data_IF_097536043881
#
_entry.id   IF_097536043881
#
_cell.length_a   1.000
_cell.length_b   1.000
_cell.length_c   1.000
_cell.angle_alpha   90.00
_cell.angle_beta   90.00
_cell.angle_gamma   90.00
#
_symmetry.space_group_name_H-M   'P 1'
#
loop_
_entity.id
_entity.type
_entity.pdbx_description
1 polymer ?
#
# COMPACT_ATOMS: atom_id res chain seq x y z
N UNK A 1 -51.26 16.08 -78.73
CA UNK A 1 -51.00 14.87 -79.22
C UNK A 1 -49.47 14.81 -78.83
N UNK A 2 -49.40 13.77 -78.06
CA UNK A 2 -47.84 12.99 -77.23
C UNK A 2 -48.38 12.37 -76.27
N UNK A 3 -48.26 11.04 -76.41
CA UNK A 3 -48.24 10.25 -75.18
C UNK A 3 -46.75 10.21 -74.26
N UNK A 4 -46.98 10.32 -73.36
CA UNK A 4 -45.65 9.67 -72.85
C UNK A 4 -45.98 8.68 -71.52
N UNK A 5 -45.33 7.48 -71.63
CA UNK A 5 -45.26 6.43 -71.07
C UNK A 5 -44.79 6.75 -69.67
N UNK A 6 -45.60 6.29 -68.15
CA UNK A 6 -44.90 5.73 -67.35
C UNK A 6 -44.10 4.65 -66.86
N UNK A 7 -42.55 4.66 -66.38
CA UNK A 7 -42.22 3.86 -66.33
C UNK A 7 -42.69 3.23 -64.93
N UNK A 8 -42.64 2.27 -64.37
CA UNK A 8 -42.78 2.11 -63.17
C UNK A 8 -42.15 1.12 -62.38
N UNK A 9 -41.15 1.81 -61.69
CA UNK A 9 -39.73 1.28 -60.83
C UNK A 9 -40.30 0.90 -59.83
N UNK A 10 -40.15 -0.34 -59.49
CA UNK A 10 -40.42 -1.15 -58.72
C UNK A 10 -39.46 -1.07 -57.63
N UNK A 11 -38.91 -0.21 -56.64
CA UNK A 11 -38.01 -0.50 -55.81
C UNK A 11 -38.14 -1.60 -54.89
N UNK A 12 -37.16 -2.36 -54.11
CA UNK A 12 -37.11 -3.73 -53.55
C UNK A 12 -36.45 -3.13 -52.09
N UNK A 13 -36.80 -2.74 -51.34
CA UNK A 13 -36.39 -1.83 -50.31
C UNK A 13 -36.00 -3.47 -48.93
N UNK A 14 -35.01 -3.35 -49.46
CA UNK A 14 -33.75 -4.38 -48.47
C UNK A 14 -34.05 -3.81 -46.66
N UNK A 15 -34.78 -3.89 -46.13
CA UNK A 15 -34.49 -4.02 -45.09
C UNK A 15 -33.46 -4.76 -44.07
N UNK A 16 -32.05 -4.14 -44.24
CA UNK A 16 -31.21 -4.78 -43.45
C UNK A 16 -31.25 -4.58 -41.91
N UNK A 17 -31.57 -5.33 -41.15
CA UNK A 17 -31.42 -5.35 -40.06
C UNK A 17 -29.99 -5.39 -39.46
N UNK A 18 -29.70 -4.23 -39.11
CA UNK A 18 -28.11 -4.31 -38.54
C UNK A 18 -28.59 -4.54 -37.25
N UNK A 19 -28.26 -5.65 -36.39
CA UNK A 19 -28.03 -6.48 -35.33
C UNK A 19 -27.09 -4.98 -34.50
N UNK A 20 -27.25 -4.20 -34.17
CA UNK A 20 -26.77 -3.58 -33.47
C UNK A 20 -26.09 -3.76 -32.15
N UNK A 21 -24.96 -5.17 -32.48
CA UNK A 21 -24.34 -5.52 -31.47
C UNK A 21 -23.73 -4.34 -30.36
N UNK A 22 -24.72 -4.64 -29.15
CA UNK A 22 -24.12 -3.30 -27.98
C UNK A 22 -22.96 -4.48 -27.56
N UNK A 23 -21.93 -3.15 -27.88
CA UNK A 23 -20.17 -3.45 -27.42
C UNK A 23 -20.56 -3.35 -26.08
N UNK A 24 -20.20 -5.17 -25.52
CA UNK A 24 -20.42 -5.05 -23.83
C UNK A 24 -19.42 -3.57 -23.24
N UNK A 25 -19.63 -3.04 -22.57
CA UNK A 25 -18.95 -2.45 -22.14
C UNK A 25 -18.42 -3.24 -20.76
N UNK A 26 -16.91 -2.96 -20.61
CA UNK A 26 -16.55 -4.03 -19.64
C UNK A 26 -16.95 -3.72 -18.06
N UNK A 27 -17.79 -5.01 -17.74
CA UNK A 27 -18.22 -4.90 -16.94
C UNK A 27 -17.21 -3.91 -15.31
N UNK A 28 -17.77 -2.90 -14.55
CA UNK A 28 -16.87 -3.12 -13.60
C UNK A 28 -16.95 -4.12 -12.44
N UNK A 29 -15.57 -4.55 -12.19
CA UNK A 29 -15.86 -5.60 -11.32
C UNK A 29 -16.46 -5.01 -10.15
N UNK A 30 -17.55 -5.74 -9.24
CA UNK A 30 -18.02 -5.88 -8.23
C UNK A 30 -17.75 -6.21 -7.17
N UNK A 31 -17.64 -5.35 -6.12
CA UNK A 31 -17.21 -6.16 -4.56
C UNK A 31 -17.98 -6.66 -4.07
N UNK A 32 -17.94 -8.03 -3.57
CA UNK A 32 -18.54 -9.24 -3.01
C UNK A 32 -18.68 -8.74 -2.11
N UNK A 33 -20.21 -8.92 -1.58
CA UNK A 33 -20.52 -8.79 0.05
C UNK A 33 -20.76 -10.24 0.58
N UNK A 34 -20.73 -11.81 -0.17
CA UNK A 34 -20.61 -12.87 0.69
C UNK A 34 -19.70 -13.11 1.63
N UNK A 35 -20.46 -13.39 2.66
CA UNK A 35 -19.34 -14.64 3.23
C UNK A 35 -17.85 -15.21 3.15
N UNK A 36 -16.77 -15.00 3.33
CA UNK A 36 -15.60 -15.52 2.95
C UNK A 36 -16.09 -16.99 3.09
N UNK A 37 -15.17 -17.79 1.85
CA UNK A 37 -15.38 -19.24 2.10
C UNK A 37 -14.02 -19.74 2.18
N UNK A 38 -13.95 -20.90 2.22
CA UNK A 38 -12.68 -21.99 2.53
C UNK A 38 -12.39 -23.21 2.22
N UNK A 39 -11.37 -23.69 1.60
CA UNK A 39 -11.08 -24.58 1.04
C UNK A 39 -9.69 -24.97 1.78
N UNK A 40 -9.97 -25.83 2.94
CA UNK A 40 -8.50 -26.05 3.86
C UNK A 40 -8.00 -27.78 2.80
N UNK A 41 -8.39 -28.36 2.13
CA UNK A 41 -8.06 -29.45 1.14
C UNK A 41 -7.73 -29.06 -0.23
N UNK A 42 -7.65 -28.00 -0.55
CA UNK A 42 -7.43 -27.16 -2.02
C UNK A 42 -5.52 -27.96 -1.74
N UNK A 43 -5.13 -28.41 -3.42
CA UNK A 43 -4.17 -29.01 -3.56
C UNK A 43 -3.24 -27.39 -3.89
N UNK A 44 -1.90 -27.70 -3.59
CA UNK A 44 -0.47 -26.84 -4.06
C UNK A 44 -0.83 -25.88 -5.35
N UNK A 45 -1.10 -26.51 -6.18
CA UNK A 45 -1.22 -26.14 -7.61
C UNK A 45 -2.30 -24.77 -7.48
N UNK A 46 -3.70 -25.62 -7.09
CA UNK A 46 -4.40 -24.53 -6.47
C UNK A 46 -4.38 -22.86 -5.83
N UNK A 47 -3.91 -23.20 -4.98
CA UNK A 47 -3.31 -22.13 -3.89
C UNK A 47 -2.21 -21.36 -4.64
N UNK A 48 -1.52 -21.77 -5.73
CA UNK A 48 -0.28 -20.60 -5.91
C UNK A 48 -1.06 -20.03 -6.99
N UNK A 49 -1.95 -20.84 -7.22
CA UNK A 49 -2.88 -20.44 -8.38
C UNK A 49 -3.70 -18.41 -8.29
N UNK A 50 -3.54 -18.84 -6.57
CA UNK A 50 -4.72 -17.49 -6.54
C UNK A 50 -3.46 -16.24 -6.34
N UNK A 51 -4.59 -15.29 -6.14
CA UNK A 51 -4.18 -13.85 -6.34
C UNK A 51 -3.19 -13.29 -5.36
N UNK A 52 -3.23 -13.46 -3.82
CA UNK A 52 -2.52 -13.38 -3.10
C UNK A 52 -2.11 -15.32 -2.74
N UNK A 53 -1.01 -14.97 -2.02
CA UNK A 53 -0.07 -17.10 -1.98
C UNK A 53 0.75 -15.93 -0.50
N UNK A 54 0.03 -16.46 0.27
CA UNK A 54 1.32 -16.47 1.37
C UNK A 54 1.94 -18.05 1.65
N UNK A 55 3.37 -17.54 2.21
CA UNK A 55 4.20 -18.97 2.89
C UNK A 55 4.04 -18.75 4.45
N UNK A 56 3.52 -19.69 4.97
CA UNK A 56 3.77 -19.29 6.62
C UNK A 56 3.88 -21.19 7.18
N UNK A 57 4.69 -21.13 7.94
CA UNK A 57 4.55 -21.99 8.60
C UNK A 57 3.47 -22.81 8.85
N UNK A 58 3.25 -24.53 9.08
CA UNK A 58 1.73 -25.47 8.93
C UNK A 58 1.16 -25.14 10.76
N UNK A 59 -0.10 -25.27 10.65
CA UNK A 59 -0.39 -24.75 11.90
C UNK A 59 -0.81 -23.31 12.24
N UNK A 60 -0.03 -22.00 11.60
CA UNK A 60 0.28 -20.92 12.03
C UNK A 60 -0.87 -20.12 12.23
N UNK A 61 -1.00 -19.36 12.01
CA UNK A 61 -2.82 -18.44 12.59
C UNK A 61 -2.06 -17.06 11.84
N UNK A 62 -3.05 -17.07 10.34
CA UNK A 62 -3.04 -15.60 9.91
C UNK A 62 -4.70 -14.65 9.78
N UNK A 63 -4.72 -13.53 10.18
CA UNK A 63 -6.19 -13.27 10.44
C UNK A 63 -6.07 -11.79 9.40
N UNK A 64 -7.36 -12.09 8.38
CA UNK A 64 -7.56 -12.05 7.15
C UNK A 64 -8.76 -10.98 6.99
N UNK A 65 -8.91 -9.60 6.67
CA UNK A 65 -10.17 -8.86 6.67
C UNK A 65 -9.84 -8.19 5.21
N UNK A 66 -11.49 -7.79 4.52
CA UNK A 66 -12.67 -8.39 5.29
C UNK A 66 -12.95 -10.01 5.65
N UNK A 67 -14.10 -10.20 5.92
CA UNK A 67 -14.85 -10.84 6.41
C UNK A 67 -15.76 -11.67 5.78
N UNK A 68 -15.72 -11.11 4.27
CA UNK A 68 -16.73 -11.11 3.10
C UNK A 68 -15.57 -11.21 2.00
N UNK A 69 -15.96 -11.08 1.01
CA UNK A 69 -16.02 -11.23 -0.71
C UNK A 69 -14.40 -12.14 -1.17
N UNK A 70 -14.36 -12.68 0.06
CA UNK A 70 -12.98 -13.58 -0.16
C UNK A 70 -13.25 -15.17 -0.33
N UNK A 71 -12.09 -15.70 -1.11
CA UNK A 71 -11.89 -17.59 -1.10
C UNK A 71 -10.73 -17.87 -0.49
N UNK A 72 -10.70 -18.66 0.24
CA UNK A 72 -9.68 -19.05 1.54
C UNK A 72 -9.19 -20.22 1.26
N UNK A 73 -7.73 -20.30 0.67
CA UNK A 73 -7.06 -21.60 0.11
C UNK A 73 -6.35 -22.28 0.77
N UNK A 74 -6.43 -23.79 1.34
CA UNK A 74 -5.13 -23.90 2.21
C UNK A 74 -5.02 -24.04 3.91
N UNK A 75 -6.27 -23.52 4.19
CA UNK A 75 -6.56 -22.91 5.57
C UNK A 75 -8.15 -23.41 5.91
N UNK A 76 -8.03 -23.45 7.18
CA UNK A 76 -9.49 -23.68 7.58
C UNK A 76 -9.70 -22.21 8.75
N UNK A 77 -11.43 -21.74 8.74
CA UNK A 77 -11.37 -20.64 9.28
C UNK A 77 -11.90 -21.05 10.57
N UNK A 78 -11.79 -20.13 11.58
CA UNK A 78 -12.19 -20.56 12.76
C UNK A 78 -13.67 -20.07 13.00
N UNK A 79 -14.21 -20.94 13.83
CA UNK A 79 -15.89 -21.16 14.10
C UNK A 79 -16.65 -20.05 14.38
N UNK A 80 -15.74 -19.40 15.58
CA UNK A 80 -15.92 -18.28 16.21
C UNK A 80 -15.49 -16.74 15.77
N UNK A 81 -14.12 -16.49 15.42
CA UNK A 81 -13.44 -15.29 15.01
C UNK A 81 -13.70 -15.94 13.45
N UNK A 82 -14.50 -14.91 12.36
CA UNK A 82 -14.51 -15.13 11.02
C UNK A 82 -13.45 -14.35 10.38
N UNK A 83 -12.58 -13.66 11.21
CA UNK A 83 -11.10 -13.04 10.26
C UNK A 83 -10.12 -14.15 10.97
N UNK A 84 -9.96 -15.15 11.40
CA UNK A 84 -8.82 -16.13 12.05
C UNK A 84 -8.95 -17.18 11.30
N UNK A 85 -7.72 -17.75 11.43
CA UNK A 85 -7.56 -18.68 10.06
C UNK A 85 -6.23 -19.76 10.29
N UNK A 86 -6.85 -20.73 10.29
CA UNK A 86 -5.59 -21.98 10.64
C UNK A 86 -4.74 -22.68 9.70
N UNK A 87 -3.72 -22.26 9.54
CA UNK A 87 -2.70 -22.68 7.64
C UNK A 87 -2.59 -24.13 7.90
N UNK A 88 -2.93 -24.77 6.98
CA UNK A 88 -2.98 -26.38 6.90
C UNK A 88 -1.89 -27.17 6.55
N UNK A 89 -1.54 -28.22 6.50
CA UNK A 89 0.00 -28.87 6.62
C UNK A 89 0.83 -28.62 5.46
N UNK A 90 0.55 -27.97 4.08
CA UNK A 90 1.21 -27.61 3.15
C UNK A 90 2.35 -26.60 3.40
N UNK A 91 1.65 -26.01 4.48
CA UNK A 91 2.40 -24.20 4.86
C UNK A 91 2.29 -23.25 3.85
N UNK A 92 1.11 -23.44 2.89
CA UNK A 92 0.40 -22.48 1.99
C UNK A 92 -0.88 -21.77 2.34
N UNK A 93 -1.04 -20.52 2.26
CA UNK A 93 -2.75 -20.03 2.19
C UNK A 93 -2.63 -19.11 0.74
N UNK A 94 -3.50 -19.10 0.11
CA UNK A 94 -4.15 -18.94 -1.04
C UNK A 94 -5.77 -17.81 -0.79
N UNK A 95 -5.63 -16.83 -0.96
CA UNK A 95 -6.64 -16.03 -1.52
C UNK A 95 -7.01 -15.14 -2.59
N UNK A 96 -8.25 -15.07 -2.98
CA UNK A 96 -9.07 -14.69 -3.96
C UNK A 96 -10.06 -14.00 -3.88
N UNK A 97 -10.31 -13.11 -4.33
CA UNK A 97 -11.87 -12.44 -4.47
C UNK A 97 -11.29 -10.54 -4.82
N UNK A 98 -12.60 -9.98 -4.51
CA UNK A 98 -12.67 -8.75 -5.59
C UNK A 98 -13.25 -7.69 -4.26
N UNK A 99 -11.96 -7.08 -3.57
CA UNK A 99 -12.20 -6.65 -2.13
C UNK A 99 -11.47 -5.18 -2.74
N UNK A 100 -11.56 -4.16 -2.07
CA UNK A 100 -11.16 -2.71 -2.04
C UNK A 100 -9.89 -2.50 -1.17
N UNK A 101 -10.23 -3.19 0.03
CA UNK A 101 -9.12 -3.44 1.55
C UNK A 101 -8.78 -4.49 1.38
N UNK A 102 -7.80 -4.98 2.03
CA UNK A 102 -6.93 -6.20 2.08
C UNK A 102 -6.08 -6.11 3.40
N UNK A 103 -6.08 -6.46 4.64
CA UNK A 103 -5.71 -6.87 5.59
C UNK A 103 -5.36 -7.92 6.30
N UNK A 104 -3.64 -8.42 6.79
CA UNK A 104 -3.81 -9.55 7.10
C UNK A 104 -2.34 -8.94 7.60
N UNK A 105 -2.70 -9.92 9.04
CA UNK A 105 -2.05 -10.16 10.17
C UNK A 105 -1.35 -11.35 10.53
N UNK A 106 -0.33 -11.45 10.97
CA UNK A 106 0.34 -13.10 11.52
C UNK A 106 1.86 -12.31 11.66
N UNK A 107 2.31 -12.85 12.63
CA UNK A 107 3.94 -12.97 12.73
C UNK A 107 5.07 -14.05 12.22
N UNK A 108 4.11 -14.79 11.35
CA UNK A 108 4.51 -16.34 10.59
C UNK A 108 4.62 -16.22 9.33
N UNK A 109 4.15 -14.95 8.65
CA UNK A 109 4.64 -15.00 7.41
C UNK A 109 6.38 -14.84 6.96
N UNK A 110 6.42 -15.47 6.02
CA UNK A 110 8.03 -15.63 5.66
C UNK A 110 8.11 -15.22 4.24
N UNK A 111 7.14 -15.51 3.32
CA UNK A 111 6.91 -15.03 1.85
C UNK A 111 5.68 -14.67 1.69
N UNK A 112 5.44 -13.53 0.98
CA UNK A 112 3.93 -12.80 0.67
C UNK A 112 4.29 -12.55 -1.24
N UNK A 113 3.34 -12.95 -1.98
CA UNK A 113 3.51 -12.98 -3.08
C UNK A 113 1.94 -12.67 -3.60
N UNK A 114 1.79 -10.75 -4.29
CA UNK A 114 1.20 -10.50 -4.72
C UNK A 114 0.89 -10.45 -6.62
N UNK A 115 1.75 -10.94 -7.36
CA UNK A 115 1.84 -11.09 -8.23
C UNK A 115 1.32 -10.83 -9.38
N UNK A 116 -0.59 -11.56 -9.45
CA UNK A 116 -2.14 -11.53 -10.08
C UNK A 116 -2.19 -9.71 -10.10
N UNK A 117 -2.59 -9.35 -10.89
CA UNK A 117 -3.95 -8.42 -11.31
C UNK A 117 -4.62 -8.45 -10.15
N UNK A 118 -4.61 -7.34 -9.28
CA UNK A 118 -6.48 -7.24 -8.08
C UNK A 118 -6.80 -5.89 -8.69
N UNK A 119 -7.48 -5.63 -9.87
CA UNK A 119 -7.98 -4.80 -9.72
C UNK A 119 -9.07 -3.52 -9.08
N UNK A 120 -9.39 -4.08 -8.43
CA UNK A 120 -10.13 -3.35 -7.00
C UNK A 120 -9.13 -3.14 -5.86
N UNK A 121 -8.64 -3.68 -5.79
CA UNK A 121 -7.18 -3.49 -4.31
C UNK A 121 -6.75 -2.89 -4.69
N UNK A 122 -6.93 -1.38 -3.42
CA UNK A 122 -6.50 0.22 -3.36
C UNK A 122 -5.97 0.52 -1.96
N UNK A 123 -6.28 -0.66 -1.41
CA UNK A 123 -5.61 -0.89 -0.06
C UNK A 123 -4.89 -1.59 0.82
N UNK A 124 -3.90 -2.21 0.89
CA UNK A 124 -3.25 -3.02 1.54
C UNK A 124 -2.66 -2.93 2.92
N UNK A 125 -2.99 -3.75 3.97
CA UNK A 125 -2.44 -3.72 5.42
C UNK A 125 -1.77 -4.67 5.71
N UNK A 126 -0.52 -5.00 6.36
CA UNK A 126 0.11 -6.26 6.23
C UNK A 126 0.99 -5.67 7.62
N UNK A 127 0.36 -6.74 8.51
CA UNK A 127 1.34 -6.64 10.23
C UNK A 127 1.25 -7.48 10.71
N UNK A 128 2.04 -7.48 11.99
CA UNK A 128 2.08 -8.64 12.79
C UNK A 128 1.17 -8.69 13.77
N UNK A 129 1.38 -9.75 14.16
CA UNK A 129 -0.13 -9.89 15.49
C UNK A 129 0.49 -8.76 17.08
N UNK A 130 1.61 -9.49 17.09
CA UNK A 130 2.13 -9.09 18.68
C UNK A 130 2.96 -8.06 18.53
N UNK A 131 2.99 -6.79 19.41
CA UNK A 131 3.88 -5.64 18.94
C UNK A 131 5.12 -5.86 19.08
N UNK A 132 5.49 -7.19 19.81
CA UNK A 132 7.31 -6.46 20.22
C UNK A 132 7.99 -7.82 19.08
N UNK A 133 7.15 -8.69 18.10
CA UNK A 133 7.52 -9.73 17.37
C UNK A 133 7.77 -8.41 16.06
N UNK A 134 9.10 -9.30 15.41
CA UNK A 134 9.37 -8.88 13.89
C UNK A 134 9.66 -9.88 13.52
N UNK A 135 8.95 -10.20 12.11
CA UNK A 135 8.66 -11.37 11.80
C UNK A 135 8.84 -11.53 10.48
N UNK A 136 10.65 -12.28 10.12
CA UNK A 136 10.97 -12.10 8.79
C UNK A 136 10.25 -12.64 7.69
N UNK A 137 10.30 -11.96 6.65
CA UNK A 137 9.49 -11.61 5.66
C UNK A 137 10.22 -11.86 4.62
N UNK A 138 11.14 -13.31 4.20
CA UNK A 138 12.11 -12.78 3.03
C UNK A 138 11.92 -12.16 1.56
N UNK A 139 11.05 -12.50 1.06
CA UNK A 139 10.03 -11.52 0.15
C UNK A 139 8.55 -11.39 -0.09
N UNK A 140 8.51 -10.10 0.08
CA UNK A 140 7.20 -9.56 -0.39
C UNK A 140 7.10 -9.07 -1.88
N UNK A 141 6.21 -9.64 -2.45
CA UNK A 141 6.34 -9.18 -4.16
C UNK A 141 4.42 -8.62 -4.03
N UNK A 142 4.39 -7.65 -4.22
CA UNK A 142 3.44 -6.52 -4.74
C UNK A 142 3.28 -6.02 -6.22
N UNK A 143 4.01 -7.00 -7.43
CA UNK A 143 4.17 -6.94 -8.44
C UNK A 143 2.89 -6.58 -9.47
N UNK A 144 1.67 -7.26 -9.07
CA UNK A 144 0.49 -7.02 -9.41
C UNK A 144 -0.47 -6.12 -8.99
N UNK A 145 0.32 -5.54 -8.16
CA UNK A 145 -1.20 -4.47 -7.41
C UNK A 145 -0.54 -2.88 -7.64
N UNK A 146 -0.97 -2.78 -9.72
CA UNK A 146 -0.71 -1.71 -9.99
C UNK A 146 -1.92 -0.45 -9.37
N UNK A 147 -3.11 -0.70 -8.87
CA UNK A 147 -3.91 0.32 -8.61
C UNK A 147 -3.76 0.39 -7.15
N UNK A 148 -2.98 0.00 -6.25
CA UNK A 148 -2.73 -0.04 -5.45
C UNK A 148 -2.58 1.91 -4.75
N UNK A 149 -3.25 2.35 -3.75
CA UNK A 149 -3.42 3.79 -3.63
C UNK A 149 -2.65 4.26 -2.24
N UNK A 150 -2.99 3.25 -1.34
CA UNK A 150 -2.57 3.25 0.16
C UNK A 150 -2.04 1.36 0.53
N UNK A 151 -0.50 1.27 1.01
CA UNK A 151 0.09 0.71 1.64
C UNK A 151 0.98 0.74 3.17
N UNK A 152 0.59 -0.26 4.39
CA UNK A 152 1.15 -0.41 5.36
C UNK A 152 1.56 -1.70 5.58
N UNK A 153 2.77 -1.68 6.45
CA UNK A 153 4.16 -2.67 5.92
C UNK A 153 4.38 -2.12 7.65
N UNK A 154 4.06 -3.19 8.69
CA UNK A 154 4.74 -3.13 9.72
C UNK A 154 4.42 -4.59 10.68
N UNK A 155 5.92 -4.14 11.29
CA UNK A 155 6.48 -5.25 12.25
C UNK A 155 7.38 -6.47 11.63
N UNK A 156 7.53 -6.17 10.35
CA UNK A 156 8.12 -7.37 9.09
C UNK A 156 9.49 -6.48 8.89
N UNK A 157 10.70 -7.49 9.45
CA UNK A 157 12.15 -7.28 8.20
C UNK A 157 11.90 -7.95 7.22
N UNK A 158 12.18 -7.39 5.81
CA UNK A 158 12.37 -7.12 4.64
C UNK A 158 13.47 -6.29 4.14
N UNK A 159 14.27 -7.45 3.88
CA UNK A 159 15.87 -6.79 3.14
C UNK A 159 15.75 -5.54 2.07
N UNK A 160 14.48 -5.82 1.06
CA UNK A 160 14.14 -4.91 -0.08
C UNK A 160 12.34 -4.85 -0.08
N UNK A 161 12.29 -3.35 -0.31
CA UNK A 161 10.52 -3.59 -0.36
C UNK A 161 10.80 -2.99 -1.86
N UNK A 162 10.28 -3.67 -3.08
CA UNK A 162 10.03 -3.15 -4.48
C UNK A 162 8.73 -2.44 -4.48
N UNK A 163 9.00 -0.99 -4.48
CA UNK A 163 7.48 -0.36 -5.01
C UNK A 163 7.25 0.29 -6.21
N UNK A 164 8.30 -0.26 -6.98
CA UNK A 164 8.28 0.50 -8.73
C UNK A 164 7.55 0.28 -9.69
N UNK A 165 6.33 -0.36 -9.48
CA UNK A 165 5.02 -0.70 -10.11
C UNK A 165 3.77 -0.05 -10.02
N UNK A 166 3.99 0.33 -8.67
CA UNK A 166 2.78 1.46 -7.27
C UNK A 166 2.64 2.74 -7.63
N UNK A 167 2.70 2.90 -8.96
CA UNK A 167 2.17 4.20 -9.68
C UNK A 167 1.14 5.20 -9.30
N UNK A 168 0.39 4.55 -8.37
CA UNK A 168 -1.27 5.49 -8.10
C UNK A 168 -0.83 5.55 -6.27
N UNK A 169 -0.02 4.85 -5.69
CA UNK A 169 0.28 5.07 -4.37
C UNK A 169 0.42 6.22 -3.80
N UNK A 170 -0.26 6.79 -2.66
CA UNK A 170 -0.79 7.66 -2.19
C UNK A 170 -0.06 7.91 -0.88
N UNK A 171 -0.48 6.91 -0.25
CA UNK A 171 -0.19 6.21 1.10
C UNK A 171 0.76 5.42 1.53
N UNK A 172 2.03 5.86 1.83
CA UNK A 172 2.86 4.63 2.07
C UNK A 172 3.30 5.08 4.12
N UNK A 173 2.87 3.26 4.30
CA UNK A 173 3.48 3.27 5.96
C UNK A 173 4.64 2.50 5.74
N UNK A 174 5.24 2.57 6.56
CA UNK A 174 6.58 1.52 6.79
C UNK A 174 6.99 1.74 8.03
N UNK A 175 5.87 0.67 9.07
CA UNK A 175 5.77 0.33 10.30
C UNK A 175 4.87 1.49 10.61
N UNK A 176 4.24 1.82 12.00
CA UNK A 176 3.04 1.70 12.46
C UNK A 176 3.03 2.60 13.28
N UNK A 177 2.32 4.27 13.89
CA UNK A 177 2.78 4.76 14.81
C UNK A 177 1.61 5.61 14.69
N UNK A 178 0.90 5.46 15.76
CA UNK A 178 -0.22 6.66 16.53
C UNK A 178 0.24 8.13 16.21
N UNK A 179 -0.26 8.59 15.17
CA UNK A 179 -0.30 9.56 14.32
C UNK A 179 -1.40 10.89 14.60
N UNK A 180 -2.49 10.07 15.58
CA UNK A 180 -3.24 10.79 15.79
C UNK A 180 -3.77 12.05 14.90
N UNK A 181 -4.40 13.32 14.66
CA UNK A 181 -4.94 14.22 14.43
C UNK A 181 -3.84 15.19 13.26
N UNK A 182 -2.59 14.45 13.20
CA UNK A 182 -1.55 14.53 12.09
C UNK A 182 -1.66 14.32 10.88
N UNK A 183 -2.14 13.17 10.92
CA UNK A 183 -2.46 12.06 9.32
C UNK A 183 -3.53 11.76 9.39
N UNK A 184 -4.12 12.31 9.35
CA UNK A 184 -5.94 11.82 9.35
C UNK A 184 -6.12 10.77 8.53
N UNK A 185 -5.62 10.63 7.49
CA UNK A 185 -5.29 10.26 5.94
C UNK A 185 -4.80 9.15 6.13
N UNK A 186 -3.59 8.88 6.44
CA UNK A 186 -3.30 7.74 7.15
C UNK A 186 -4.73 6.64 8.02
N UNK A 187 -4.65 7.55 8.96
CA UNK A 187 -6.17 6.74 9.79
C UNK A 187 -7.15 6.52 8.96
N UNK A 188 -7.73 7.45 7.89
CA UNK A 188 -8.57 7.28 7.06
C UNK A 188 -8.28 5.59 6.40
N UNK A 189 -6.81 6.02 5.52
CA UNK A 189 -6.72 4.59 5.19
C UNK A 189 -6.54 3.44 5.80
N UNK A 190 -6.33 2.78 6.75
CA UNK A 190 -5.44 1.80 7.42
C UNK A 190 -6.49 1.59 8.73
N UNK A 191 -7.26 2.55 8.91
CA UNK A 191 -7.58 2.49 10.57
C UNK A 191 -6.80 2.48 11.76
N UNK A 192 -6.22 2.06 13.16
CA UNK A 192 -6.16 2.46 13.98
C UNK A 192 -4.99 1.40 14.10
N UNK A 193 -3.86 1.32 14.03
CA UNK A 193 -2.76 0.68 14.02
C UNK A 193 -2.33 0.69 15.11
N UNK A 194 -1.78 -0.23 16.07
CA UNK A 194 -0.75 -0.53 17.46
C UNK A 194 0.51 -0.34 16.75
N UNK A 195 1.40 0.82 17.40
CA UNK A 195 2.69 1.59 16.86
C UNK A 195 3.59 0.01 17.06
N UNK A 196 3.83 0.18 15.97
CA UNK A 196 5.08 -0.99 15.37
C UNK A 196 6.28 -0.41 14.14
N UNK A 197 7.77 -0.36 14.62
CA UNK A 197 8.49 -0.58 13.83
C UNK A 197 8.40 -1.82 12.79
N UNK A 198 8.96 -1.48 11.94
CA UNK A 198 9.49 -2.62 10.60
C UNK A 198 11.19 -2.13 10.58
N UNK A 199 12.02 -3.90 10.13
CA UNK A 199 13.27 -3.75 9.62
C UNK A 199 13.01 -3.56 7.76
N UNK A 200 12.89 -2.48 7.34
CA UNK A 200 13.20 -2.35 5.99
C UNK A 200 14.67 -1.85 5.34
N UNK A 201 15.41 -2.26 4.67
CA UNK A 201 16.80 -2.22 4.81
C UNK A 201 16.69 -1.31 3.39
N UNK A 202 15.99 -1.53 2.20
CA UNK A 202 15.77 -0.60 1.18
C UNK A 202 14.38 -0.34 1.13
N UNK A 203 13.74 0.74 -0.06
CA UNK A 203 12.83 1.19 -0.49
C UNK A 203 13.33 1.60 -1.76
N UNK A 204 12.39 0.72 -2.85
CA UNK A 204 12.78 1.53 -4.10
C UNK A 204 10.82 1.75 -4.53
N UNK A 205 11.19 3.02 -5.21
CA UNK A 205 9.86 4.13 -5.28
C UNK A 205 9.79 3.97 -7.20
N UNK A 206 8.65 3.99 -7.26
CA UNK A 206 8.28 4.69 -8.78
C UNK A 206 9.40 5.78 -9.17
N UNK A 207 9.64 5.86 -10.72
CA UNK A 207 9.80 7.06 -10.64
C UNK A 207 9.21 8.27 -10.80
N UNK A 208 7.87 7.87 -10.97
CA UNK A 208 7.19 8.65 -11.61
C UNK A 208 5.91 8.84 -10.53
N UNK A 209 6.23 8.62 -9.06
CA UNK A 209 5.44 8.52 -8.03
C UNK A 209 4.15 9.49 -7.80
N UNK A 210 3.39 9.47 -7.06
CA UNK A 210 2.52 10.18 -6.44
C UNK A 210 2.10 10.15 -5.20
N UNK A 211 2.98 9.99 -4.26
CA UNK A 211 2.96 9.72 -2.53
C UNK A 211 2.84 11.08 -1.91
N UNK A 212 1.61 11.14 -1.17
CA UNK A 212 1.28 12.52 -0.59
C UNK A 212 1.68 12.85 0.96
N UNK A 213 1.75 11.15 1.42
CA UNK A 213 1.36 10.93 2.99
C UNK A 213 2.91 10.06 2.92
N UNK A 214 3.80 9.82 4.23
CA UNK A 214 4.91 8.96 4.05
C UNK A 214 4.79 8.74 5.49
N UNK A 215 4.81 7.71 6.11
CA UNK A 215 5.37 7.40 7.63
C UNK A 215 6.46 6.35 7.21
N UNK A 216 7.63 6.30 8.19
CA UNK A 216 8.40 5.45 8.14
C UNK A 216 8.96 5.42 9.61
N UNK A 217 8.74 4.63 9.91
CA UNK A 217 9.11 4.06 11.43
C UNK A 217 9.90 2.42 11.09
N UNK A 218 11.52 2.98 10.84
CA UNK A 218 12.30 1.52 10.87
C UNK A 218 13.56 1.94 11.14
N UNK A 219 13.90 0.47 11.86
CA UNK A 219 15.30 0.02 12.44
C UNK A 219 16.46 0.35 11.79
N UNK A 220 16.55 -0.40 10.08
CA UNK A 220 17.51 -0.08 9.39
C UNK A 220 18.27 0.00 8.12
N UNK A 221 16.81 1.47 7.91
CA UNK A 221 16.69 1.73 6.67
C UNK A 221 18.04 2.80 6.68
N UNK A 222 19.01 2.89 5.87
CA UNK A 222 20.11 3.88 6.16
C UNK A 222 19.65 4.69 4.98
N UNK A 223 20.75 5.82 4.97
CA UNK A 223 20.78 6.96 4.17
C UNK A 223 20.88 6.32 2.42
N UNK A 224 20.45 7.16 1.73
CA UNK A 224 20.50 6.32 -0.10
C UNK A 224 19.80 5.25 -0.33
N UNK A 225 19.29 4.46 0.61
CA UNK A 225 18.44 3.50 0.38
C UNK A 225 17.15 3.66 0.28
N UNK A 226 16.56 4.87 -0.11
CA UNK A 226 15.18 4.96 -0.26
C UNK A 226 15.58 6.73 -0.85
N UNK A 227 14.99 6.91 -2.15
CA UNK A 227 15.39 8.62 -3.04
C UNK A 227 13.72 9.34 -2.28
N UNK A 228 13.97 9.80 -1.36
CA UNK A 228 13.43 10.65 -0.75
C UNK A 228 13.48 12.31 -1.26
N UNK A 229 13.98 12.65 -2.76
CA UNK A 229 14.17 13.62 -3.13
C UNK A 229 13.55 13.51 -4.25
N UNK A 230 12.54 12.47 -5.12
CA UNK A 230 11.76 11.96 -5.87
C UNK A 230 10.85 12.01 -5.21
N UNK A 231 10.32 12.52 -4.21
CA UNK A 231 8.45 12.42 -3.71
C UNK A 231 7.78 14.32 -4.04
N UNK A 232 7.56 14.29 -5.54
CA UNK A 232 7.29 15.87 -5.88
C UNK A 232 5.86 16.26 -5.46
N UNK A 233 4.96 14.83 -4.80
CA UNK A 233 3.62 15.20 -4.65
C UNK A 233 3.50 15.18 -2.93
N UNK A 234 4.70 15.21 -2.05
CA UNK A 234 4.77 14.57 -0.37
C UNK A 234 4.21 15.81 0.04
N UNK A 235 3.17 15.61 0.94
CA UNK A 235 2.12 16.63 1.68
C UNK A 235 3.00 16.56 3.21
N UNK A 236 2.99 15.29 3.33
CA UNK A 236 3.21 14.72 5.05
C UNK A 236 4.43 14.01 5.42
N UNK A 237 5.63 14.23 5.85
CA UNK A 237 6.42 12.81 6.16
C UNK A 237 6.96 12.81 7.78
N UNK A 238 6.33 11.64 8.24
CA UNK A 238 7.04 11.18 9.21
C UNK A 238 8.32 10.36 9.32
N UNK A 239 9.07 10.46 9.99
CA UNK A 239 10.45 9.37 9.68
C UNK A 239 10.95 8.97 11.53
N UNK A 240 10.70 8.29 12.07
CA UNK A 240 11.59 7.76 13.15
C UNK A 240 12.92 6.28 12.93
N UNK A 241 13.89 6.97 12.45
CA UNK A 241 14.96 5.92 11.99
C UNK A 241 16.22 6.09 12.85
N UNK A 242 16.82 5.15 13.24
CA UNK A 242 18.11 5.35 13.90
C UNK A 242 19.13 6.33 13.19
N UNK A 243 19.10 5.23 11.98
CA UNK A 243 20.02 5.60 10.80
C UNK A 243 19.97 6.69 9.70
N UNK A 244 18.63 7.34 10.20
CA UNK A 244 18.49 7.83 8.97
C UNK A 244 18.68 10.06 9.28
N UNK A 245 20.05 10.14 8.64
CA UNK A 245 20.46 11.35 9.00
C UNK A 245 20.45 13.07 8.33
N UNK A 246 20.48 12.31 6.90
CA UNK A 246 19.75 13.51 5.79
C UNK A 246 18.43 13.58 5.31
N UNK A 247 18.09 14.65 5.15
CA UNK A 247 16.86 14.52 4.46
C UNK A 247 17.22 16.52 3.89
N UNK A 248 16.86 16.24 2.24
CA UNK A 248 16.78 16.76 1.08
C UNK A 248 15.40 17.56 0.68
N UNK A 249 14.25 16.19 0.14
CA UNK A 249 13.32 16.13 -0.68
C UNK A 249 13.18 17.38 -1.72
N UNK A 250 14.72 17.38 -2.49
CA UNK A 250 14.68 18.10 -3.46
C UNK A 250 13.30 18.66 -4.11
N UNK A 251 12.33 17.65 -4.31
CA UNK A 251 11.27 18.00 -5.47
C UNK A 251 10.29 18.11 -4.56
N UNK A 252 10.10 17.89 -3.40
CA UNK A 252 9.25 18.19 -2.29
C UNK A 252 8.36 19.66 -2.41
N UNK A 253 8.15 20.54 -3.23
CA UNK A 253 7.40 21.22 -3.23
C UNK A 253 6.07 21.59 -2.19
N UNK A 254 5.41 20.43 -2.30
CA UNK A 254 4.07 20.62 -1.65
C UNK A 254 3.72 20.12 -0.18
N UNK A 255 5.34 20.08 0.38
CA UNK A 255 5.54 19.34 1.70
C UNK A 255 5.13 20.74 2.58
N UNK A 256 4.29 20.15 3.88
CA UNK A 256 3.67 20.69 4.43
C UNK A 256 3.93 20.40 6.10
N UNK A 257 4.28 19.18 6.31
CA UNK A 257 4.36 18.59 7.88
C UNK A 257 5.27 17.63 7.28
N UNK A 258 6.74 17.78 8.56
CA UNK A 258 7.91 17.33 9.00
C UNK A 258 8.11 16.68 9.90
N UNK A 259 7.82 15.62 10.41
CA UNK A 259 8.19 15.11 11.40
C UNK A 259 9.54 14.36 11.18
N UNK A 260 10.68 14.42 11.85
CA UNK A 260 11.68 13.69 12.28
C UNK A 260 12.56 13.20 13.54
N UNK A 261 13.06 11.93 13.66
CA UNK A 261 13.15 11.41 15.10
C UNK A 261 14.53 11.17 14.64
N UNK A 262 15.57 11.27 15.35
CA UNK A 262 16.61 9.99 15.22
C UNK A 262 17.09 9.83 16.81
N UNK A 263 16.44 8.66 17.28
CA UNK A 263 16.80 7.98 18.99
C UNK A 263 18.21 7.96 19.26
N UNK A 264 18.96 7.68 18.28
CA UNK A 264 20.28 7.27 18.41
C UNK A 264 21.21 8.33 19.00
N UNK A 265 22.29 8.82 20.15
CA UNK A 265 22.23 9.49 20.30
C UNK A 265 23.80 9.44 19.78
N UNK A 266 24.66 10.75 19.12
CA UNK A 266 25.71 10.85 18.69
C UNK A 266 25.27 10.89 16.52
N UNK A 267 24.06 10.62 16.58
CA UNK A 267 23.78 10.85 15.15
C UNK A 267 22.70 12.29 14.86
N UNK A 268 24.22 12.82 14.21
CA UNK A 268 23.51 14.45 14.11
C UNK A 268 22.33 14.50 12.57
N UNK A 269 21.28 15.27 12.98
CA UNK A 269 20.56 15.56 11.90
C UNK A 269 20.73 16.38 11.03
N UNK A 270 20.83 16.35 9.78
CA UNK A 270 20.96 17.17 8.66
C UNK A 270 20.07 17.46 7.59
N UNK A 271 18.80 18.85 7.99
CA UNK A 271 18.01 19.04 7.03
C UNK A 271 18.01 19.94 6.13
N UNK A 272 18.65 19.95 5.19
CA UNK A 272 18.89 21.19 3.90
C UNK A 272 17.26 20.91 3.34
N UNK A 273 16.61 22.13 3.22
CA UNK A 273 15.55 21.19 2.83
C UNK A 273 14.74 22.32 1.86
N UNK A 274 15.61 23.51 1.37
CA UNK A 274 15.55 24.46 0.21
C UNK A 274 14.34 25.20 0.27
N UNK A 275 13.88 25.24 -0.64
CA UNK A 275 12.47 25.87 -0.84
C UNK A 275 10.94 25.00 -0.71
N UNK A 276 10.35 25.69 0.44
CA UNK A 276 9.29 24.95 0.88
C UNK A 276 8.11 25.86 1.23
N UNK A 277 7.66 26.60 0.41
CA UNK A 277 6.49 27.32 0.37
C UNK A 277 5.12 27.00 1.11
N UNK A 278 5.00 25.81 1.18
CA UNK A 278 3.78 25.08 2.21
C UNK A 278 4.18 25.13 3.22
N UNK A 279 5.65 24.57 3.71
CA UNK A 279 5.89 23.90 4.89
C UNK A 279 5.29 24.76 6.54
N UNK A 280 4.63 24.31 7.29
CA UNK A 280 4.02 24.90 8.63
C UNK A 280 4.78 24.19 9.43
N UNK A 281 4.70 22.68 9.78
CA UNK A 281 5.23 22.34 10.94
C UNK A 281 6.01 21.57 10.54
N UNK A 282 7.23 21.74 11.18
CA UNK A 282 8.53 21.01 11.89
C UNK A 282 8.62 20.20 13.03
N UNK A 283 8.57 19.53 13.34
CA UNK A 283 9.02 18.46 14.33
C UNK A 283 10.21 17.87 14.80
N UNK A 284 11.41 18.18 15.45
CA UNK A 284 12.52 17.34 15.37
C UNK A 284 12.88 16.82 16.72
N UNK A 285 12.73 15.92 17.12
CA UNK A 285 13.34 15.05 18.00
C UNK A 285 14.60 14.41 18.39
N UNK A 286 15.29 15.20 18.50
CA UNK A 286 17.03 14.34 17.97
C UNK A 286 17.95 15.37 19.24
N UNK A 287 19.05 14.39 19.55
CA UNK A 287 19.89 15.01 20.76
C UNK A 287 20.95 16.25 19.97
N UNK A 288 20.97 16.23 18.49
CA UNK A 288 21.97 16.82 17.77
C UNK A 288 21.09 17.51 16.39
N UNK A 289 21.00 18.70 16.07
CA UNK A 289 20.35 18.97 14.58
C UNK A 289 22.13 19.91 14.25
N UNK A 290 22.85 19.37 13.13
CA UNK A 290 23.60 20.14 12.60
C UNK A 290 23.64 20.55 11.51
N UNK A 291 22.17 20.75 11.10
CA UNK A 291 22.08 21.72 9.84
C UNK A 291 20.85 21.44 9.55
N UNK A 292 19.97 23.09 9.71
CA UNK A 292 18.39 23.30 9.73
C UNK A 292 18.55 24.67 8.51
N UNK A 293 18.20 24.02 7.02
CA UNK A 293 18.12 25.54 5.89
C UNK A 293 16.98 25.00 5.78
N UNK A 294 16.20 26.37 5.46
CA UNK A 294 14.37 25.86 4.61
C UNK A 294 14.59 27.46 3.78
N UNK A 295 13.73 27.55 2.95
CA UNK A 295 13.03 28.89 2.63
C UNK A 295 11.87 28.98 2.33
N UNK A 296 11.52 30.57 1.87
CA UNK A 296 10.16 30.55 1.78
C UNK A 296 9.02 29.99 2.22
N UNK A 297 8.84 29.33 3.64
CA UNK A 297 8.16 29.10 4.37
C UNK A 297 7.34 30.22 5.00
N UNK A 298 6.19 29.93 4.71
CA UNK A 298 4.94 31.33 5.14
C UNK A 298 4.92 31.68 6.37
N UNK A 299 4.66 29.90 7.15
CA UNK A 299 4.30 29.93 8.50
C UNK A 299 5.14 29.31 9.05
N UNK A 300 6.32 29.17 9.37
CA UNK A 300 6.91 27.75 10.33
C UNK A 300 7.09 27.47 11.91
N UNK A 301 6.01 26.67 12.21
CA UNK A 301 6.47 26.74 13.51
C UNK A 301 7.15 24.59 13.67
N UNK A 302 8.50 25.51 14.64
CA UNK A 302 9.59 24.68 15.19
C UNK A 302 8.93 24.10 16.65
N UNK A 303 8.42 22.89 16.83
CA UNK A 303 8.40 22.10 17.99
C UNK A 303 9.78 21.30 18.39
N UNK A 304 10.52 22.06 19.44
CA UNK A 304 11.64 21.28 19.85
C UNK A 304 10.90 20.30 21.10
N UNK A 305 11.08 18.82 21.48
CA UNK A 305 10.33 17.87 22.07
C UNK A 305 11.09 17.59 23.39
N UNK A 306 12.58 18.56 23.27
CA UNK A 306 13.54 17.94 24.50
C UNK A 306 13.26 19.16 25.49
N UNK A 307 12.16 19.79 25.53
CA UNK A 307 12.15 20.76 27.03
C UNK A 307 10.88 20.22 27.93
#
# INVERSE_FOLDING_TARGET
>A
MKKSLALLALATLFIGTTSCRKKDEPKTPVVSTDPNTTDASADVAAIKNSQAVLTVPAGSVVYIEPQTGLKILGATMDATDKTKYTVGTNGLLGINGNVEKLKIQSDDITDLTLSKSSPLLKTLILVTKDQSATANATKIDLSGLTELESLLIAGYEIASLDLTKQTKLKNLGIGAWDLGANFPEMTDAFGTIPEKASRISEVKLPANNVIENFIMRTATLQNGKCDFDNLPKLKKFFCQSPFFSNFTFAKSTELEVLYATAPTAGIKLNADLGNKPKLKDITFRTASLSKFAVSNATELVLKDSNA
#
